data_IF_242388723867
#
_entry.id   IF_242388723867
#
_cell.length_a   1.000
_cell.length_b   1.000
_cell.length_c   1.000
_cell.angle_alpha   90.00
_cell.angle_beta   90.00
_cell.angle_gamma   90.00
#
_symmetry.space_group_name_H-M   'P 1'
#
loop_
_entity.id
_entity.type
_entity.pdbx_description
1 polymer ?
#
# COMPACT_ATOMS: atom_id res chain seq x y z
N UNK A 1 2.27 -21.08 -5.69
CA UNK A 1 2.41 -19.58 -4.74
C UNK A 1 2.53 -18.78 -5.18
N UNK A 2 2.06 -17.55 -5.52
CA UNK A 2 2.52 -16.08 -6.23
C UNK A 2 3.56 -15.99 -5.52
N UNK A 3 5.02 -15.71 -5.67
CA UNK A 3 6.21 -15.25 -5.03
C UNK A 3 5.88 -13.78 -4.91
N UNK A 4 6.69 -13.01 -3.67
CA UNK A 4 6.80 -11.37 -4.07
C UNK A 4 6.48 -11.32 -5.25
N UNK A 5 6.07 -9.80 -5.80
CA UNK A 5 6.61 -8.85 -6.56
C UNK A 5 6.64 -7.68 -6.86
N UNK A 6 7.40 -7.39 -7.78
CA UNK A 6 7.79 -5.82 -7.40
C UNK A 6 7.45 -5.18 -8.88
N UNK A 7 6.93 -3.61 -8.81
CA UNK A 7 6.57 -3.07 -10.03
C UNK A 7 7.82 -2.30 -10.59
N UNK A 8 7.60 -2.72 -11.85
CA UNK A 8 8.47 -2.09 -13.04
C UNK A 8 8.08 -1.33 -14.12
N UNK A 9 8.48 -0.54 -14.66
CA UNK A 9 7.50 0.67 -15.31
C UNK A 9 8.19 0.35 -17.14
N UNK A 10 7.06 0.01 -17.96
CA UNK A 10 7.35 -0.73 -19.49
C UNK A 10 8.79 0.48 -19.84
N UNK A 11 8.27 1.61 -20.05
CA UNK A 11 9.45 2.39 -20.24
C UNK A 11 10.87 2.50 -19.41
N UNK A 12 11.04 1.71 -18.85
CA UNK A 12 12.20 1.99 -17.54
C UNK A 12 13.54 1.86 -18.66
N UNK A 13 13.70 1.12 -19.81
CA UNK A 13 14.30 0.88 -20.23
C UNK A 13 15.20 2.10 -21.27
N UNK A 14 14.00 2.96 -21.44
CA UNK A 14 14.33 4.59 -22.28
C UNK A 14 14.44 5.63 -21.27
N UNK A 15 13.73 5.55 -19.81
CA UNK A 15 14.05 6.41 -18.92
C UNK A 15 15.37 7.05 -19.01
N UNK A 16 15.49 8.45 -19.05
CA UNK A 16 16.57 8.90 -19.35
C UNK A 16 17.37 9.23 -18.03
N UNK A 17 17.31 8.73 -17.01
CA UNK A 17 18.51 8.61 -15.59
C UNK A 17 18.92 6.77 -15.86
N UNK A 18 18.24 6.10 -16.60
CA UNK A 18 18.58 4.54 -17.26
C UNK A 18 20.05 5.46 -17.98
N UNK A 19 19.43 5.88 -18.78
CA UNK A 19 20.34 6.57 -20.35
C UNK A 19 21.51 6.95 -19.06
N UNK A 20 21.80 7.83 -18.45
CA UNK A 20 22.86 8.37 -17.54
C UNK A 20 23.34 7.71 -16.78
N UNK A 21 22.88 6.22 -16.29
CA UNK A 21 23.75 5.53 -15.56
C UNK A 21 24.20 4.35 -16.96
N UNK A 22 23.68 4.24 -17.81
CA UNK A 22 24.67 3.13 -18.78
C UNK A 22 25.62 3.72 -19.09
N UNK A 23 25.54 5.47 -19.93
CA UNK A 23 26.59 6.01 -20.05
C UNK A 23 27.59 6.03 -19.21
N UNK A 24 27.19 6.54 -18.21
CA UNK A 24 28.62 6.52 -16.78
C UNK A 24 29.06 4.90 -16.39
N UNK A 25 28.57 4.25 -16.81
CA UNK A 25 28.98 2.95 -16.80
C UNK A 25 29.74 1.86 -17.77
N UNK A 26 29.64 2.65 -19.02
CA UNK A 26 29.44 2.19 -20.08
C UNK A 26 29.06 0.88 -20.63
N UNK A 27 27.72 0.31 -19.89
CA UNK A 27 26.96 -0.48 -20.19
C UNK A 27 25.79 -0.61 -20.64
N UNK A 28 25.12 -1.56 -21.27
CA UNK A 28 24.06 -1.91 -22.03
C UNK A 28 22.72 -1.88 -21.08
N UNK A 29 21.76 -0.73 -21.80
CA UNK A 29 20.52 -0.72 -20.96
C UNK A 29 19.95 -1.34 -19.91
N UNK A 30 20.07 -3.26 -20.38
CA UNK A 30 19.44 -4.01 -19.95
C UNK A 30 20.20 -4.36 -18.69
N UNK A 31 21.70 -4.80 -19.02
CA UNK A 31 22.61 -4.35 -17.77
C UNK A 31 22.34 -3.56 -16.44
N UNK A 32 22.01 -2.60 -16.72
CA UNK A 32 21.36 -1.29 -15.71
C UNK A 32 19.83 -1.70 -15.47
N UNK A 33 19.09 -2.17 -16.12
CA UNK A 33 17.73 -2.28 -15.73
C UNK A 33 17.57 -3.87 -14.60
N UNK A 34 18.94 -4.55 -15.02
CA UNK A 34 18.76 -5.73 -14.19
C UNK A 34 19.24 -5.25 -13.04
N UNK A 35 20.45 -4.75 -12.65
CA UNK A 35 20.84 -4.26 -11.45
C UNK A 35 20.00 -3.34 -10.56
N UNK A 36 19.13 -2.75 -11.38
CA UNK A 36 17.98 -1.84 -10.60
C UNK A 36 17.07 -2.50 -10.67
N UNK A 37 16.68 -3.63 -10.69
CA UNK A 37 15.88 -5.03 -10.56
C UNK A 37 16.19 -5.00 -8.87
N UNK A 38 17.87 -6.12 -8.97
CA UNK A 38 18.17 -6.45 -7.97
C UNK A 38 18.59 -5.26 -6.88
N UNK A 39 18.54 -4.38 -6.98
CA UNK A 39 18.56 -3.41 -5.85
C UNK A 39 17.46 -3.05 -4.96
N UNK A 40 16.27 -2.82 -5.72
CA UNK A 40 14.89 -2.57 -5.52
C UNK A 40 14.00 -3.87 -4.48
N UNK A 41 14.70 -5.06 -5.34
CA UNK A 41 14.27 -6.21 -4.58
C UNK A 41 14.84 -6.47 -2.98
N UNK A 42 16.31 -6.05 -3.04
CA UNK A 42 17.43 -6.13 -1.77
C UNK A 42 16.53 -4.63 -0.59
N UNK A 43 15.99 -3.69 -1.25
CA UNK A 43 15.16 -2.44 -0.40
C UNK A 43 13.78 -3.11 -0.19
N UNK A 44 13.58 -3.54 -1.07
CA UNK A 44 12.02 -4.32 -0.75
C UNK A 44 12.28 -5.57 0.40
N UNK A 45 12.77 -6.31 0.71
CA UNK A 45 12.79 -7.56 1.33
C UNK A 45 13.51 -6.92 2.77
N UNK A 46 14.49 -5.87 2.91
CA UNK A 46 15.27 -5.82 4.13
C UNK A 46 15.05 -4.36 4.19
N UNK A 47 14.41 -3.45 4.08
CA UNK A 47 13.95 -2.10 4.46
C UNK A 47 12.51 -2.42 4.41
N UNK A 48 12.02 -1.32 4.92
CA UNK A 48 10.23 -1.21 5.97
C UNK A 48 9.86 0.19 5.34
N UNK A 49 10.93 0.97 5.19
CA UNK A 49 10.98 2.44 5.12
C UNK A 49 11.89 3.40 3.87
N UNK A 50 12.99 2.36 3.39
CA UNK A 50 13.68 2.73 2.62
C UNK A 50 15.13 2.48 2.86
N UNK A 51 15.59 2.32 4.19
CA UNK A 51 16.71 2.30 4.71
C UNK A 51 17.07 1.10 5.26
N UNK A 52 18.53 1.14 4.20
CA UNK A 52 19.23 -0.46 4.89
C UNK A 52 20.48 0.16 5.31
N UNK A 53 20.08 -0.65 6.60
CA UNK A 53 21.21 -0.10 7.42
C UNK A 53 22.35 -1.32 7.94
N UNK A 54 23.89 -0.94 8.09
CA UNK A 54 24.82 -1.45 7.57
C UNK A 54 25.35 -1.94 5.89
N UNK A 55 24.56 -1.39 5.18
CA UNK A 55 24.92 -1.26 3.70
C UNK A 55 25.74 -0.43 3.31
N UNK A 56 26.98 -0.49 2.57
CA UNK A 56 27.66 0.80 2.01
C UNK A 56 27.46 0.59 0.48
N UNK A 57 27.80 1.95 -0.25
CA UNK A 57 27.78 1.94 -1.36
C UNK A 57 28.36 0.47 -2.36
N UNK A 58 29.69 0.56 -1.81
CA UNK A 58 30.75 -0.85 -2.37
C UNK A 58 29.85 -2.02 -1.98
N UNK A 59 29.48 -2.35 -0.59
CA UNK A 59 28.59 -3.84 -0.06
C UNK A 59 27.63 -3.62 -1.23
N UNK A 60 26.79 -3.07 -1.59
CA UNK A 60 25.77 -2.78 -2.81
C UNK A 60 26.30 -3.17 -4.08
N UNK A 61 27.65 -2.63 -4.08
CA UNK A 61 28.09 -2.56 -6.06
C UNK A 61 28.48 -4.62 -6.09
N UNK A 62 29.37 -5.21 -4.63
CA UNK A 62 29.44 -6.14 -4.40
C UNK A 62 28.29 -7.28 -4.55
N UNK A 63 27.56 -7.25 -4.06
CA UNK A 63 25.90 -7.76 -4.18
C UNK A 63 25.74 -7.76 -5.46
N UNK A 64 25.64 -7.05 -6.28
CA UNK A 64 24.77 -7.24 -7.56
C UNK A 64 25.66 -7.34 -8.69
N UNK A 65 27.48 -7.20 -7.82
CA UNK A 65 28.38 -7.83 -8.96
C UNK A 65 28.47 -6.68 -10.08
N UNK A 66 28.44 -5.66 -9.80
CA UNK A 66 28.47 -4.37 -10.75
C UNK A 66 29.78 -3.22 -10.28
N UNK A 67 30.40 -3.00 -9.93
CA UNK A 67 31.43 -1.36 -9.55
C UNK A 67 31.01 -0.27 -10.09
N UNK A 68 30.78 0.73 -9.31
CA UNK A 68 30.30 2.31 -9.26
C UNK A 68 28.48 1.95 -10.12
N UNK A 69 27.80 0.80 -9.52
CA UNK A 69 26.70 0.95 -9.94
C UNK A 69 25.85 1.63 -9.00
N UNK A 70 26.01 1.95 -7.35
CA UNK A 70 26.12 2.68 -6.34
C UNK A 70 25.65 4.03 -6.46
N UNK A 71 27.43 4.28 -6.72
CA UNK A 71 27.70 5.53 -7.58
C UNK A 71 26.69 6.25 -8.72
N UNK A 72 26.62 5.65 -9.77
CA UNK A 72 25.72 6.01 -10.52
C UNK A 72 24.37 5.76 -10.20
N UNK A 73 23.97 5.61 -9.56
CA UNK A 73 22.36 5.38 -8.66
C UNK A 73 22.14 6.91 -7.99
N UNK A 74 23.36 7.10 -6.94
CA UNK A 74 23.07 7.84 -5.95
C UNK A 74 23.15 9.66 -6.97
N UNK A 75 24.06 9.20 -8.23
CA UNK A 75 24.15 10.18 -9.26
C UNK A 75 22.89 10.89 -10.09
N UNK A 76 21.83 10.02 -9.95
CA UNK A 76 20.88 9.96 -10.73
C UNK A 76 19.77 10.29 -9.69
N UNK A 77 19.79 10.35 -8.29
CA UNK A 77 18.92 10.47 -7.00
C UNK A 77 17.80 9.48 -6.69
N UNK A 78 18.13 8.02 -7.15
CA UNK A 78 17.56 6.88 -6.80
C UNK A 78 18.65 6.56 -5.23
N UNK A 79 19.52 6.82 -5.01
CA UNK A 79 20.32 6.23 -3.78
C UNK A 79 20.87 7.19 -2.91
N UNK A 80 20.87 7.36 -1.72
CA UNK A 80 21.48 8.69 -0.88
C UNK A 80 22.02 7.21 0.23
N UNK A 81 23.14 8.06 0.94
CA UNK A 81 23.93 7.21 1.69
C UNK A 81 24.15 8.26 2.95
N UNK A 82 23.61 7.78 4.07
CA UNK A 82 23.94 8.38 5.62
C UNK A 82 24.58 7.63 6.14
N UNK A 83 25.92 8.00 6.52
CA UNK A 83 27.15 7.18 7.10
C UNK A 83 27.37 5.68 6.66
N UNK A 84 26.47 4.93 7.38
CA UNK A 84 26.82 3.53 7.06
C UNK A 84 25.58 2.88 6.92
N UNK A 85 24.86 3.90 6.29
CA UNK A 85 23.41 3.28 5.39
C UNK A 85 23.19 3.82 4.51
N UNK A 86 22.19 3.09 3.76
CA UNK A 86 21.77 3.57 2.24
C UNK A 86 20.45 3.81 2.42
N UNK A 87 19.73 4.81 1.86
CA UNK A 87 18.48 5.28 1.92
C UNK A 87 18.18 5.19 0.13
N UNK A 88 16.93 4.76 0.51
CA UNK A 88 15.87 4.60 -1.15
C UNK A 88 15.35 6.09 -1.14
N UNK A 89 15.75 7.25 -1.72
CA UNK A 89 14.59 8.79 -1.51
C UNK A 89 13.14 7.90 -2.47
N UNK A 90 12.20 8.56 -1.53
CA UNK A 90 10.89 8.47 -1.94
C UNK A 90 10.50 7.14 -1.91
N UNK A 91 11.28 6.09 -0.94
CA UNK A 91 10.47 4.78 -1.41
C UNK A 91 9.01 4.72 -1.14
N UNK A 92 8.33 5.09 0.03
CA UNK A 92 7.29 5.05 -0.17
C UNK A 92 6.14 5.46 -1.37
N UNK A 93 6.70 6.14 -2.23
CA UNK A 93 6.10 6.26 -3.72
C UNK A 93 6.05 5.24 -4.33
N UNK A 94 6.94 4.04 -4.81
CA UNK A 94 7.19 3.38 -5.30
C UNK A 94 7.57 1.89 -4.83
N UNK A 95 8.15 2.07 -3.98
CA UNK A 95 8.42 0.34 -3.56
C UNK A 95 7.54 0.19 -1.79
N UNK A 96 6.76 1.42 -1.55
CA UNK A 96 6.40 1.55 -0.49
C UNK A 96 4.88 0.49 -0.31
N UNK A 97 4.48 -0.29 1.02
CA UNK A 97 3.18 -0.63 0.80
C UNK A 97 1.77 -0.29 0.22
N UNK A 98 1.78 0.79 0.48
CA UNK A 98 0.47 1.94 0.11
C UNK A 98 1.16 1.76 -1.58
N UNK A 99 1.92 2.15 -2.19
CA UNK A 99 2.10 2.39 -3.68
C UNK A 99 1.49 1.00 -4.16
N UNK A 100 2.23 -0.31 -4.14
CA UNK A 100 1.96 -1.78 -4.46
C UNK A 100 0.23 -1.68 -4.28
N UNK A 101 -0.42 -1.38 -3.14
CA UNK A 101 -2.06 -1.47 -3.22
C UNK A 101 -2.59 -0.49 -3.85
N UNK A 102 -2.27 0.75 -4.37
CA UNK A 102 -2.24 1.69 -5.41
C UNK A 102 -2.34 0.70 -7.05
N UNK A 103 -1.52 0.60 -6.84
CA UNK A 103 -0.67 -0.14 -8.37
C UNK A 103 -1.84 -1.24 -8.44
N UNK A 104 -2.04 -2.00 -7.79
CA UNK A 104 -3.31 -3.22 -7.56
C UNK A 104 -4.43 -2.84 -8.05
N UNK A 105 -4.85 -1.93 -7.13
CA UNK A 105 -6.22 -1.14 -7.10
C UNK A 105 -6.19 -0.34 -8.30
N UNK A 106 -5.40 -0.07 -9.09
CA UNK A 106 -5.48 0.57 -10.76
C UNK A 106 -5.73 -0.18 -11.36
N UNK A 107 -5.14 -1.38 -11.15
CA UNK A 107 -5.07 -2.58 -12.14
C UNK A 107 -6.41 -3.14 -12.10
N UNK A 108 -6.98 -3.33 -10.85
CA UNK A 108 -8.38 -3.93 -10.49
C UNK A 108 -9.30 -3.40 -11.43
N UNK A 109 -9.43 -1.91 -11.05
CA UNK A 109 -9.88 -0.62 -11.92
C UNK A 109 -10.06 -1.29 -13.61
N UNK A 110 -8.76 -0.94 -13.80
CA UNK A 110 -8.58 -1.09 -15.32
C UNK A 110 -9.23 -2.57 -15.97
N UNK A 111 -9.25 -3.05 -15.24
CA UNK A 111 -10.01 -4.54 -15.59
C UNK A 111 -11.18 -4.87 -15.84
N UNK A 112 -11.65 -3.92 -15.03
CA UNK A 112 -13.86 -4.10 -14.72
C UNK A 112 -14.10 -2.95 -15.52
N UNK A 113 -13.27 -1.92 -16.10
CA UNK A 113 -13.86 -1.03 -17.31
C UNK A 113 -13.41 -1.46 -18.88
N UNK A 114 -12.34 -2.70 -18.87
CA UNK A 114 -12.05 -3.50 -20.08
C UNK A 114 -13.13 -4.18 -20.18
N UNK A 115 -13.69 -5.15 -19.24
CA UNK A 115 -15.00 -6.18 -19.27
C UNK A 115 -16.17 -5.43 -18.99
N UNK A 116 -16.48 -4.34 -18.76
CA UNK A 116 -17.60 -3.51 -19.39
C UNK A 116 -17.74 -2.77 -20.51
N UNK A 117 -16.35 -2.63 -20.95
CA UNK A 117 -16.75 -2.14 -22.51
C UNK A 117 -17.17 -3.17 -23.47
N UNK A 118 -16.59 -3.92 -23.32
CA UNK A 118 -16.61 -5.49 -24.61
C UNK A 118 -18.23 -5.84 -23.97
N UNK A 119 -18.92 -5.65 -22.98
CA UNK A 119 -20.43 -6.01 -23.02
C UNK A 119 -21.36 -5.00 -23.49
N UNK A 120 -21.34 -3.62 -23.83
CA UNK A 120 -21.46 -2.82 -24.07
C UNK A 120 -21.17 -2.88 -25.82
N UNK A 121 -20.58 -3.35 -26.42
CA UNK A 121 -20.37 -3.46 -27.58
C UNK A 121 -21.45 -4.85 -28.77
N UNK A 122 -21.83 -5.66 -27.34
CA UNK A 122 -22.60 -7.15 -27.91
C UNK A 122 -24.08 -6.51 -28.15
N UNK A 123 -24.54 -5.03 -27.68
CA UNK A 123 -26.24 -4.82 -27.80
C UNK A 123 -26.74 -3.75 -28.57
N UNK A 124 -25.35 -3.71 -29.69
CA UNK A 124 -26.49 -2.64 -30.66
C UNK A 124 -25.65 -3.51 -32.01
N UNK A 125 -26.65 -4.02 -33.19
CA UNK A 125 -27.81 -3.27 -33.79
C UNK A 125 -28.96 -4.26 -33.86
N UNK A 126 -30.33 -4.37 -34.13
CA UNK A 126 -31.03 -5.47 -35.03
C UNK A 126 -31.51 -4.22 -36.01
N UNK A 127 -31.08 -4.27 -36.79
CA UNK A 127 -31.63 -3.83 -37.77
C UNK A 127 -32.94 -4.14 -38.50
N UNK A 128 -33.53 -2.59 -38.82
CA UNK A 128 -35.14 -3.14 -38.92
C UNK A 128 -34.93 -3.18 -40.85
N UNK A 129 -35.35 -4.22 -41.57
CA UNK A 129 -36.31 -3.94 -42.81
C UNK A 129 -36.97 -5.23 -43.36
N UNK A 130 -38.19 -5.37 -43.61
CA UNK A 130 -38.60 -5.99 -44.60
C UNK A 130 -39.38 -7.05 -44.95
N UNK A 131 -40.97 -7.17 -44.71
CA UNK A 131 -42.03 -7.82 -45.61
C UNK A 131 -42.27 -9.30 -46.03
N UNK A 132 -43.33 -10.04 -45.75
CA UNK A 132 -44.03 -10.61 -46.57
C UNK A 132 -44.06 -12.41 -47.01
N UNK A 133 -45.47 -12.88 -46.03
CA UNK A 133 -46.47 -13.57 -46.62
C UNK A 133 -46.54 -15.25 -47.01
N UNK A 134 -47.07 -16.05 -46.11
CA UNK A 134 -47.98 -17.25 -47.29
C UNK A 134 -47.32 -18.63 -46.44
N UNK A 135 -48.54 -19.09 -45.76
CA UNK A 135 -48.62 -20.67 -45.71
C UNK A 135 -48.46 -22.09 -45.02
N UNK A 136 -49.10 -22.89 -44.00
CA UNK A 136 -49.21 -24.36 -44.63
C UNK A 136 -48.31 -25.43 -44.22
N UNK A 137 -48.16 -25.92 -42.61
CA UNK A 137 -48.31 -26.64 -41.84
C UNK A 137 -48.08 -28.47 -42.84
N UNK A 138 -47.57 -29.38 -41.97
CA UNK A 138 -47.03 -29.68 -40.78
C UNK A 138 -45.84 -30.50 -40.33
N UNK A 139 -45.56 -30.96 -39.44
CA UNK A 139 -45.02 -31.87 -38.03
C UNK A 139 -44.06 -32.88 -38.20
N UNK A 140 -43.12 -33.16 -37.38
CA UNK A 140 -42.76 -34.07 -36.42
C UNK A 140 -41.54 -33.96 -35.63
N UNK A 141 -41.39 -33.22 -34.74
CA UNK A 141 -40.77 -34.61 -33.35
C UNK A 141 -39.75 -34.10 -32.74
N UNK A 142 -39.39 -32.73 -32.39
CA UNK A 142 -39.29 -32.63 -30.40
C UNK A 142 -38.33 -33.24 -29.87
N UNK A 143 -37.50 -32.92 -29.69
CA UNK A 143 -36.18 -32.58 -28.15
C UNK A 143 -36.21 -31.58 -27.52
N UNK A 144 -36.67 -31.35 -26.30
CA UNK A 144 -37.12 -30.03 -25.51
C UNK A 144 -36.15 -30.00 -24.61
N UNK A 145 -35.38 -28.74 -24.85
CA UNK A 145 -34.64 -28.27 -23.54
C UNK A 145 -34.88 -26.23 -23.15
N UNK A 146 -36.17 -26.39 -22.77
CA UNK A 146 -36.13 -24.67 -21.82
C UNK A 146 -35.23 -23.92 -21.26
N UNK A 147 -35.33 -22.98 -22.02
CA UNK A 147 -34.19 -21.88 -21.37
C UNK A 147 -34.83 -21.43 -19.67
N UNK A 148 -34.44 -21.63 -18.48
CA UNK A 148 -35.13 -20.76 -17.74
C UNK A 148 -34.69 -19.46 -17.25
N UNK A 149 -35.04 -18.73 -17.43
CA UNK A 149 -35.00 -16.95 -17.03
C UNK A 149 -35.75 -16.77 -15.41
N UNK A 150 -34.93 -16.27 -14.68
CA UNK A 150 -35.18 -15.95 -13.47
C UNK A 150 -34.58 -14.68 -12.84
N UNK A 151 -35.08 -13.22 -13.26
CA UNK A 151 -34.66 -11.77 -12.56
C UNK A 151 -34.98 -12.46 -11.01
N UNK A 152 -33.63 -10.88 -10.20
CA UNK A 152 -33.85 -10.34 -8.96
C UNK A 152 -34.53 -11.04 -7.81
N UNK A 153 -33.86 -11.27 -7.07
CA UNK A 153 -34.80 -11.43 -5.53
C UNK A 153 -33.40 -10.84 -4.58
N UNK A 154 -32.94 -9.65 -3.83
CA UNK A 154 -32.90 -9.68 -2.47
C UNK A 154 -32.65 -10.49 -1.34
N UNK A 155 -31.78 -10.92 -1.32
CA UNK A 155 -31.44 -11.73 -0.14
C UNK A 155 -29.79 -11.55 0.53
N UNK A 156 -29.76 -10.84 1.94
CA UNK A 156 -28.40 -10.78 2.53
C UNK A 156 -27.57 -12.00 2.05
N UNK A 157 -25.90 -11.65 1.75
CA UNK A 157 -24.76 -13.08 1.58
C UNK A 157 -25.02 -13.59 3.17
N UNK A 158 -25.18 -14.99 2.97
CA UNK A 158 -25.03 -15.98 3.90
C UNK A 158 -23.61 -16.04 4.46
N UNK A 159 -23.55 -15.99 5.64
CA UNK A 159 -22.14 -15.83 6.43
C UNK A 159 -21.27 -17.21 6.61
N UNK A 160 -22.03 -18.08 5.82
CA UNK A 160 -21.27 -19.64 6.31
C UNK A 160 -20.40 -19.95 4.91
N UNK A 161 -20.37 -18.94 3.98
CA UNK A 161 -19.22 -19.08 2.38
C UNK A 161 -17.62 -18.92 2.55
N UNK A 162 -17.46 -19.36 3.72
CA UNK A 162 -16.03 -19.12 4.38
C UNK A 162 -15.88 -20.93 4.48
N UNK A 163 -15.90 -22.30 4.41
CA UNK A 163 -14.63 -23.01 4.44
C UNK A 163 -14.61 -24.03 3.01
N UNK A 164 -13.36 -23.90 2.12
CA UNK A 164 -13.04 -25.15 1.70
C UNK A 164 -11.56 -25.68 2.52
N UNK A 165 -11.43 -26.01 3.22
CA UNK A 165 -10.20 -26.50 3.64
C UNK A 165 -9.56 -28.22 2.77
N UNK A 166 -8.71 -27.60 2.28
CA UNK A 166 -7.90 -28.78 1.51
C UNK A 166 -6.18 -28.18 2.08
N UNK A 167 -5.69 -29.68 2.54
CA UNK A 167 -4.57 -29.74 2.78
C UNK A 167 -3.86 -29.38 4.29
N UNK A 168 -4.40 -30.50 5.35
CA UNK A 168 -3.63 -30.51 6.74
C UNK A 168 -2.54 -30.06 7.19
N UNK A 169 -2.37 -29.14 6.96
CA UNK A 169 -1.08 -28.52 7.76
C UNK A 169 -1.57 -27.64 9.00
N UNK A 170 -1.45 -28.28 10.35
CA UNK A 170 -1.37 -27.36 11.26
C UNK A 170 -0.31 -26.98 11.65
N UNK A 171 -0.20 -25.41 11.72
CA UNK A 171 1.10 -24.70 12.24
C UNK A 171 1.35 -24.47 13.84
N UNK A 172 2.60 -25.34 14.17
CA UNK A 172 2.50 -25.27 15.86
C UNK A 172 2.80 -23.21 16.35
N UNK A 173 2.21 -23.29 17.18
CA UNK A 173 2.19 -21.98 17.57
C UNK A 173 0.42 -21.17 17.70
N UNK A 174 -0.14 -21.00 19.16
CA UNK A 174 -0.61 -19.92 19.44
C UNK A 174 -2.43 -20.04 19.64
N UNK A 175 -2.73 -20.93 20.36
CA UNK A 175 -4.07 -20.71 21.05
C UNK A 175 -4.99 -19.38 20.79
N UNK A 176 -5.23 -18.55 19.84
CA UNK A 176 -5.92 -17.58 19.93
C UNK A 176 -7.19 -17.90 18.46
N UNK A 177 -8.56 -17.40 18.71
CA UNK A 177 -9.75 -17.90 17.88
C UNK A 177 -9.43 -17.32 16.29
N UNK A 178 -10.17 -17.51 15.14
CA UNK A 178 -10.55 -17.21 14.13
C UNK A 178 -9.72 -16.34 13.31
N UNK A 179 -8.77 -16.70 12.72
CA UNK A 179 -8.64 -16.51 11.20
C UNK A 179 -8.01 -15.26 10.91
N UNK A 180 -7.68 -14.75 9.59
CA UNK A 180 -7.26 -12.88 9.74
C UNK A 180 -8.58 -11.92 9.51
N UNK A 181 -8.49 -10.75 10.25
CA UNK A 181 -9.62 -10.33 10.23
C UNK A 181 -9.34 -8.22 10.24
N UNK A 182 -10.28 -8.27 9.80
CA UNK A 182 -10.22 -6.48 9.42
C UNK A 182 -10.24 -5.87 11.46
N UNK A 183 -9.79 -4.56 11.44
CA UNK A 183 -9.95 -3.98 13.28
C UNK A 183 -11.11 -3.37 12.85
N UNK A 184 -11.73 -3.51 14.21
CA UNK A 184 -13.25 -2.89 14.13
C UNK A 184 -13.28 -2.23 15.94
N UNK A 185 -14.12 -1.62 16.17
CA UNK A 185 -14.52 -0.83 17.23
C UNK A 185 -14.27 -1.66 18.65
N UNK A 186 -14.73 -2.69 18.21
CA UNK A 186 -14.96 -3.95 19.82
C UNK A 186 -13.75 -4.37 19.63
N UNK A 187 -12.33 -4.61 19.44
CA UNK A 187 -11.16 -5.32 19.16
C UNK A 187 -10.36 -4.91 20.99
N UNK A 188 -10.13 -5.66 21.35
CA UNK A 188 -9.59 -5.58 22.14
C UNK A 188 -8.49 -6.59 22.61
N UNK A 189 -7.03 -6.27 22.58
CA UNK A 189 -5.92 -7.06 23.11
C UNK A 189 -6.05 -8.02 24.24
N UNK A 190 -5.05 -9.34 24.23
CA UNK A 190 -5.45 -10.18 25.09
C UNK A 190 -5.31 -9.63 26.50
N UNK A 191 -5.63 -10.19 27.68
CA UNK A 191 -5.96 -9.96 29.03
C UNK A 191 -4.68 -9.41 29.84
N UNK A 192 -3.16 -10.27 29.05
CA UNK A 192 -1.89 -10.50 29.20
C UNK A 192 -1.04 -9.93 28.26
N UNK A 193 -1.25 -8.89 28.06
CA UNK A 193 -1.14 -7.97 26.75
C UNK A 193 0.77 -7.68 26.63
N UNK A 194 0.62 -6.86 27.99
CA UNK A 194 1.80 -6.17 28.57
C UNK A 194 3.05 -7.41 28.94
N UNK A 195 2.78 -8.88 29.12
CA UNK A 195 3.59 -10.14 29.30
C UNK A 195 4.02 -10.11 28.65
N UNK A 196 2.80 -10.37 27.27
CA UNK A 196 3.06 -10.67 25.93
C UNK A 196 4.04 -9.94 24.87
N UNK A 197 4.25 -8.30 25.03
CA UNK A 197 4.62 -7.65 24.85
C UNK A 197 6.07 -7.69 25.14
N UNK A 198 6.63 -8.18 26.92
CA UNK A 198 7.86 -8.03 27.13
C UNK A 198 8.37 -9.37 25.75
N UNK A 199 7.63 -10.33 25.98
CA UNK A 199 7.97 -11.59 24.95
C UNK A 199 8.60 -11.11 23.72
N UNK A 200 8.33 -10.17 23.20
CA UNK A 200 8.11 -9.73 21.53
C UNK A 200 9.50 -8.49 22.04
N UNK A 201 10.40 -8.36 23.16
CA UNK A 201 10.95 -7.38 23.10
C UNK A 201 10.88 -5.79 23.52
N UNK A 202 9.17 -5.56 24.03
CA UNK A 202 8.74 -4.54 24.38
C UNK A 202 8.52 -4.47 25.42
N UNK A 203 8.85 -3.65 26.54
CA UNK A 203 8.96 -3.39 28.04
C UNK A 203 8.30 -2.30 27.89
N UNK A 204 6.57 -2.64 28.13
CA UNK A 204 5.96 -1.52 28.53
C UNK A 204 5.54 -0.85 30.26
N UNK A 205 5.69 -0.47 30.28
CA UNK A 205 5.95 -0.11 32.43
C UNK A 205 4.79 0.21 32.50
N UNK A 206 3.61 0.32 31.71
CA UNK A 206 2.64 1.24 32.35
C UNK A 206 1.14 0.38 31.45
N UNK A 207 0.02 0.15 32.10
CA UNK A 207 -0.95 -0.64 30.66
C UNK A 207 -1.54 0.42 29.70
N UNK A 208 -1.69 -0.16 28.66
CA UNK A 208 -2.22 0.52 27.96
C UNK A 208 -3.32 1.35 28.04
N UNK A 209 -3.14 2.00 27.38
CA UNK A 209 -4.29 3.58 28.21
C UNK A 209 -5.33 3.51 26.79
N UNK A 210 -6.95 3.94 27.44
CA UNK A 210 -8.06 3.56 26.52
C UNK A 210 -8.08 4.62 25.22
N UNK A 211 -7.26 5.40 25.97
CA UNK A 211 -7.00 6.56 24.35
C UNK A 211 -5.59 5.89 23.48
N UNK A 212 -4.89 4.87 23.83
CA UNK A 212 -3.95 4.68 22.78
C UNK A 212 -4.50 3.48 22.19
N UNK A 213 -5.40 2.88 22.27
CA UNK A 213 -5.97 1.59 22.54
C UNK A 213 -7.11 2.62 21.17
N UNK A 214 -7.53 3.28 21.28
CA UNK A 214 -9.06 4.05 20.32
C UNK A 214 -7.53 4.71 19.09
N UNK A 215 -7.06 5.23 19.38
CA UNK A 215 -6.11 5.79 18.39
C UNK A 215 -5.94 4.88 17.47
N UNK A 216 -5.35 3.69 17.83
CA UNK A 216 -4.93 2.64 17.60
C UNK A 216 -6.13 1.95 16.00
N UNK A 217 -7.12 1.12 17.00
CA UNK A 217 -7.96 1.27 16.22
C UNK A 217 -8.71 2.08 15.20
N UNK A 218 -8.72 3.50 15.35
CA UNK A 218 -9.20 4.50 14.33
C UNK A 218 -8.66 4.29 13.06
N UNK A 219 -6.87 4.48 13.41
CA UNK A 219 -6.15 4.53 12.17
C UNK A 219 -6.26 3.13 11.59
N UNK A 220 -6.01 1.85 12.40
CA UNK A 220 -6.59 0.64 11.18
C UNK A 220 -7.48 0.25 10.43
N UNK A 221 -8.10 0.41 11.64
CA UNK A 221 -10.20 0.75 11.11
C UNK A 221 -10.31 1.67 9.55
N UNK A 222 -9.76 2.66 9.80
CA UNK A 222 -9.50 3.62 8.41
C UNK A 222 -8.59 2.86 7.10
N UNK A 223 -7.62 2.18 7.51
CA UNK A 223 -6.22 1.69 6.94
C UNK A 223 -7.11 0.14 6.09
N UNK A 224 -8.69 -0.60 6.96
CA UNK A 224 -9.02 -1.43 6.14
C UNK A 224 -8.05 -3.12 5.98
N UNK A 225 -6.84 -3.09 6.55
CA UNK A 225 -6.12 -4.30 6.48
C UNK A 225 -7.01 -5.22 7.39
N UNK A 226 -6.57 -6.59 6.66
CA UNK A 226 -7.01 -7.80 7.47
C UNK A 226 -5.50 -8.64 8.23
N UNK A 227 -5.78 -8.65 9.80
CA UNK A 227 -4.29 -9.59 10.18
C UNK A 227 -5.02 -10.66 11.58
N UNK A 228 -4.30 -11.40 11.56
CA UNK A 228 -4.45 -12.73 12.53
C UNK A 228 -4.81 -11.34 14.29
N UNK A 229 -5.23 -12.14 15.34
CA UNK A 229 -4.93 -11.64 16.40
C UNK A 229 -3.93 -11.40 16.77
N UNK A 230 -2.66 -12.18 16.98
CA UNK A 230 -1.39 -12.32 17.63
C UNK A 230 -0.91 -11.14 16.74
N UNK A 231 -1.03 -10.85 14.99
CA UNK A 231 -0.14 -9.61 14.84
C UNK A 231 -0.66 -8.29 14.69
N UNK A 232 -2.14 -8.26 15.23
CA UNK A 232 -2.81 -7.04 15.65
C UNK A 232 -2.15 -6.66 17.15
N UNK A 233 -1.84 -7.77 17.65
CA UNK A 233 -1.16 -7.59 19.03
C UNK A 233 0.47 -6.77 19.07
N UNK A 234 0.90 -7.25 18.45
CA UNK A 234 2.60 -7.09 17.88
C UNK A 234 2.40 -5.81 17.57
N UNK A 235 1.27 -5.12 16.49
CA UNK A 235 1.50 -3.79 15.74
C UNK A 235 0.94 -3.27 17.40
N UNK A 236 -0.23 -3.47 18.03
CA UNK A 236 -0.46 -2.28 19.02
C UNK A 236 1.00 -2.37 19.59
N UNK A 237 1.69 -3.27 19.87
CA UNK A 237 3.02 -3.24 21.04
C UNK A 237 3.74 -2.11 20.35
N UNK A 238 3.93 -2.17 19.44
CA UNK A 238 5.02 -1.20 18.37
C UNK A 238 4.97 0.52 18.60
N UNK A 239 3.64 0.60 18.10
CA UNK A 239 2.50 1.30 18.33
C UNK A 239 2.65 2.51 19.39
N UNK A 240 2.13 1.53 20.48
CA UNK A 240 2.74 1.98 21.95
C UNK A 240 3.84 2.45 22.54
N UNK A 241 4.63 1.79 21.77
CA UNK A 241 6.50 2.29 22.17
C UNK A 241 6.66 3.26 21.60
N UNK A 242 6.29 3.33 20.38
CA UNK A 242 6.55 4.53 19.65
C UNK A 242 5.91 5.88 20.05
N UNK A 243 4.64 5.87 20.35
CA UNK A 243 4.18 7.08 20.85
C UNK A 243 4.69 7.51 22.20
N UNK A 244 4.55 6.77 22.93
CA UNK A 244 5.38 7.12 24.40
C UNK A 244 7.13 7.30 23.78
N UNK A 245 7.71 6.56 23.23
CA UNK A 245 9.40 7.25 22.96
C UNK A 245 9.18 8.45 22.32
N UNK A 246 7.99 9.07 21.61
CA UNK A 246 7.56 10.52 21.26
C UNK A 246 7.49 11.42 22.66
N UNK A 247 8.76 12.25 22.48
CA UNK A 247 8.56 13.38 23.74
C UNK A 247 7.88 14.23 23.15
N UNK A 248 6.96 14.25 24.27
CA UNK A 248 5.57 15.56 24.51
C UNK A 248 6.58 16.67 24.04
N UNK A 249 6.25 16.76 22.40
CA UNK A 249 6.66 18.65 21.65
C UNK A 249 5.49 19.01 22.56
N UNK A 250 5.90 19.73 23.46
CA UNK A 250 5.12 20.94 23.73
C UNK A 250 4.48 21.45 22.66
N UNK A 251 3.25 21.02 22.24
CA UNK A 251 2.23 21.35 21.23
C UNK A 251 2.01 22.89 22.02
N UNK A 252 2.79 24.03 21.77
CA UNK A 252 2.28 25.50 21.50
C UNK A 252 0.85 25.14 20.72
N UNK A 253 -0.11 25.70 22.41
CA UNK A 253 -1.33 25.59 21.80
C UNK A 253 -1.23 27.56 21.06
N UNK A 254 -0.88 27.45 20.12
CA UNK A 254 -1.39 28.48 19.02
C UNK A 254 -2.48 28.69 18.91
N UNK A 255 -3.17 29.06 20.39
CA UNK A 255 -4.69 29.50 20.61
C UNK A 255 -5.23 30.34 19.15
N UNK A 256 -5.71 29.38 18.51
CA UNK A 256 -6.70 30.59 17.22
C UNK A 256 -7.00 31.51 17.56
N UNK A 257 -7.06 32.17 18.38
CA UNK A 257 -7.62 33.11 19.18
C UNK A 257 -6.44 34.46 19.18
N UNK A 258 -5.47 34.14 19.43
CA UNK A 258 -4.45 35.08 19.36
C UNK A 258 -3.90 35.66 18.33
N UNK A 259 -4.11 36.55 18.14
CA UNK A 259 -4.05 37.76 16.83
C UNK A 259 -2.99 38.50 17.38
N UNK A 260 -1.58 38.17 17.06
CA UNK A 260 -0.46 39.32 16.99
C UNK A 260 -0.88 40.48 16.80
N UNK A 261 -0.53 41.44 18.01
CA UNK A 261 -0.83 42.85 17.93
C UNK A 261 0.11 43.71 17.00
N UNK A 262 -0.11 44.39 16.36
CA UNK A 262 0.71 44.84 15.10
C UNK A 262 1.70 45.59 15.41
N UNK A 263 2.97 45.81 15.19
CA UNK A 263 3.60 46.29 15.68
C UNK A 263 3.62 47.65 15.37
N UNK A 264 3.61 48.79 16.73
CA UNK A 264 3.13 49.87 16.89
C UNK A 264 4.55 50.96 16.20
N UNK A 265 5.74 50.34 16.05
CA UNK A 265 7.13 51.22 15.96
C UNK A 265 7.14 51.78 14.81
N UNK A 266 7.09 53.19 14.45
CA UNK A 266 7.41 53.88 13.62
C UNK A 266 8.88 53.80 13.03
N UNK A 267 8.64 53.57 11.72
CA UNK A 267 10.72 53.29 11.38
C UNK A 267 11.02 54.66 12.18
N UNK A 268 12.21 55.32 12.12
CA UNK A 268 12.90 56.66 12.19
C UNK A 268 13.07 57.08 10.87
N UNK A 269 12.38 57.86 10.55
CA UNK A 269 12.43 58.33 9.24
C UNK A 269 10.68 58.79 8.45
N UNK A 270 9.67 58.52 9.39
CA UNK A 270 8.41 58.66 9.07
C UNK A 270 7.67 59.59 9.26
N UNK A 271 7.76 60.71 8.69
CA UNK A 271 7.15 62.13 9.04
C UNK A 271 5.70 62.58 8.34
N UNK A 272 4.82 61.48 9.25
CA UNK A 272 3.35 61.90 9.15
C UNK A 272 3.03 63.63 8.85
N UNK A 273 2.42 63.48 8.06
CA UNK A 273 1.46 64.98 7.57
C UNK A 273 0.68 65.82 8.90
N UNK A 274 1.06 66.33 9.44
CA UNK A 274 0.41 67.47 10.49
C UNK A 274 -0.82 68.44 10.05
N UNK A 275 -1.61 68.04 10.06
CA UNK A 275 -2.80 68.78 9.29
C UNK A 275 -2.97 69.47 10.44
N UNK A 276 -2.96 70.87 10.05
CA UNK A 276 -3.44 72.30 11.03
C UNK A 276 -4.40 72.21 11.15
#
# INVERSE_FOLDING_TARGET
MAGDWIKMRADLHTHPKVVRMASALKADRLRIVGGLHSAWCLFDVHSVDGLLDGYSADTLDDLIGFPGFSRAMMAVGWLEENGESLVMPRFEAHNGQSAKRRAQDADRKRNVRKASASEADKKRTREEKRREDIKDKPHTGSEQNSPVDNSAGGGEPDPDANNAMLNGYVAPGGMGEFGKFQMHDNWNPDPQFTRRASQWGINLKTDITPFELADFITYWKAEGKAFHHDQWQQKLARSVQQSRARPVAQQQRRDINDVPEPDKTIPEGFRGYQAT
#
